data_IF_905482563896
#
_entry.id   IF_905482563896
#
_cell.length_a   1.000
_cell.length_b   1.000
_cell.length_c   1.000
_cell.angle_alpha   90.00
_cell.angle_beta   90.00
_cell.angle_gamma   90.00
#
_symmetry.space_group_name_H-M   'P 1'
#
loop_
_entity.id
_entity.type
_entity.pdbx_description
1 polymer ?
#
# COMPACT_ATOMS: atom_id res chain seq x y z
N UNK A 1 43.84 -15.81 21.35
CA UNK A 1 43.70 -16.09 22.65
C UNK A 1 43.17 -17.84 21.99
N UNK A 2 43.87 -18.24 23.34
CA UNK A 2 43.78 -19.87 23.05
C UNK A 2 41.92 -20.02 23.56
N UNK A 3 41.53 -21.17 22.48
CA UNK A 3 40.00 -20.80 23.03
C UNK A 3 39.30 -21.82 24.13
N UNK A 4 38.48 -22.10 24.69
CA UNK A 4 38.11 -23.37 25.77
C UNK A 4 38.66 -24.26 25.14
N UNK A 5 38.05 -24.60 24.01
CA UNK A 5 38.61 -26.22 23.41
C UNK A 5 39.92 -26.57 23.29
N UNK A 6 40.93 -25.27 23.11
CA UNK A 6 42.53 -25.42 22.89
C UNK A 6 43.03 -26.62 24.23
N UNK A 7 42.34 -25.80 25.73
CA UNK A 7 42.28 -26.46 26.53
C UNK A 7 41.62 -27.95 26.74
N UNK A 8 40.64 -28.01 25.89
CA UNK A 8 40.06 -29.44 26.22
C UNK A 8 41.20 -30.81 25.14
N UNK A 9 41.40 -30.23 24.35
CA UNK A 9 42.25 -31.27 23.57
C UNK A 9 43.33 -30.94 24.21
N UNK A 10 44.47 -30.38 24.90
CA UNK A 10 45.44 -30.34 25.80
C UNK A 10 45.11 -31.57 26.53
N UNK A 11 44.11 -31.48 27.60
CA UNK A 11 43.64 -32.33 28.71
C UNK A 11 43.67 -33.84 28.06
N UNK A 12 42.23 -33.78 26.89
CA UNK A 12 42.41 -34.84 26.30
C UNK A 12 43.72 -35.57 26.06
N UNK A 13 44.75 -34.97 24.98
CA UNK A 13 46.02 -35.39 25.02
C UNK A 13 46.52 -35.83 26.08
N UNK A 14 46.90 -35.55 27.53
CA UNK A 14 47.38 -35.52 27.93
C UNK A 14 46.85 -36.50 28.84
N UNK A 15 45.68 -36.83 29.04
CA UNK A 15 44.69 -38.23 29.63
C UNK A 15 45.23 -39.40 28.32
N UNK A 16 45.40 -39.21 26.82
CA UNK A 16 45.62 -40.19 26.20
C UNK A 16 47.32 -40.70 27.17
N UNK A 17 47.85 -40.27 26.80
CA UNK A 17 49.34 -40.18 27.64
C UNK A 17 49.19 -41.20 28.65
N UNK A 18 48.28 -40.82 30.00
CA UNK A 18 48.56 -41.30 31.00
C UNK A 18 47.93 -43.19 30.40
N UNK A 19 47.08 -42.83 29.93
CA UNK A 19 45.71 -44.51 29.53
C UNK A 19 47.16 -45.69 28.66
N UNK A 20 48.01 -44.95 27.75
CA UNK A 20 48.86 -45.74 27.25
C UNK A 20 50.39 -45.93 27.90
N UNK A 21 50.58 -45.24 29.09
CA UNK A 21 51.67 -45.51 30.25
C UNK A 21 50.79 -46.91 31.06
N UNK A 22 50.03 -46.39 31.31
CA UNK A 22 48.67 -47.44 32.16
C UNK A 22 48.66 -48.59 31.78
N UNK A 23 48.43 -49.32 30.14
CA UNK A 23 48.38 -49.92 29.64
C UNK A 23 49.65 -50.71 29.61
N UNK A 24 50.63 -50.14 29.42
CA UNK A 24 52.20 -50.56 29.22
C UNK A 24 52.57 -51.41 30.60
N UNK A 25 52.38 -50.59 31.58
CA UNK A 25 52.81 -50.75 32.89
C UNK A 25 51.69 -52.03 33.13
N UNK A 26 50.53 -52.22 33.00
CA UNK A 26 49.90 -53.24 33.32
C UNK A 26 50.36 -54.71 32.63
N UNK A 27 50.96 -54.08 31.33
CA UNK A 27 51.24 -55.62 30.89
C UNK A 27 52.53 -55.71 31.63
N UNK A 28 53.59 -54.84 31.58
CA UNK A 28 54.80 -55.44 32.23
C UNK A 28 54.47 -55.86 33.58
N UNK A 29 53.21 -55.32 34.27
CA UNK A 29 53.13 -56.46 35.60
C UNK A 29 52.31 -57.54 35.68
N UNK A 30 51.75 -57.95 34.51
CA UNK A 30 51.12 -58.77 34.25
C UNK A 30 52.60 -60.07 33.77
N UNK A 31 53.50 -59.39 32.94
CA UNK A 31 54.44 -60.73 33.20
C UNK A 31 55.10 -61.13 34.46
N UNK A 32 55.35 -60.02 35.24
CA UNK A 32 56.11 -60.40 36.59
C UNK A 32 55.24 -60.85 37.84
N UNK A 33 54.08 -61.21 37.54
CA UNK A 33 53.06 -61.66 38.36
C UNK A 33 52.61 -61.22 39.68
N UNK A 34 52.88 -59.91 40.13
CA UNK A 34 52.68 -59.27 40.82
C UNK A 34 50.88 -59.17 40.76
N UNK A 35 49.99 -59.25 41.43
CA UNK A 35 48.95 -58.73 41.55
C UNK A 35 48.28 -57.52 41.84
N UNK A 36 48.83 -56.94 43.37
CA UNK A 36 48.68 -56.02 43.92
C UNK A 36 49.04 -54.52 43.44
N UNK A 37 49.55 -54.75 42.05
CA UNK A 37 49.71 -53.21 41.43
C UNK A 37 49.24 -53.24 40.42
N UNK A 38 48.02 -54.30 40.07
CA UNK A 38 46.90 -54.00 38.96
C UNK A 38 45.56 -53.46 39.02
N UNK A 39 45.46 -53.61 40.71
CA UNK A 39 44.30 -52.59 41.28
C UNK A 39 44.51 -51.47 41.14
N UNK A 40 45.77 -51.09 41.60
CA UNK A 40 46.34 -49.55 41.25
C UNK A 40 45.60 -49.25 40.18
N UNK A 41 46.49 -49.69 38.98
CA UNK A 41 46.44 -49.24 37.86
C UNK A 41 44.92 -49.39 37.42
N UNK A 42 43.98 -50.09 37.90
CA UNK A 42 42.70 -50.31 36.99
C UNK A 42 42.12 -48.77 37.91
N UNK A 43 42.35 -48.86 39.09
CA UNK A 43 41.60 -47.60 39.66
C UNK A 43 42.05 -46.34 39.41
N UNK A 44 42.96 -46.12 38.89
CA UNK A 44 43.64 -44.82 38.18
C UNK A 44 42.89 -44.79 36.75
N UNK A 45 42.54 -46.28 35.91
CA UNK A 45 42.18 -45.71 34.73
C UNK A 45 39.87 -45.51 34.36
N UNK A 46 39.74 -45.94 36.25
CA UNK A 46 38.60 -45.49 36.33
C UNK A 46 38.49 -43.96 36.88
N UNK A 47 39.88 -43.51 37.33
CA UNK A 47 39.48 -42.17 37.80
C UNK A 47 39.71 -41.53 36.49
N UNK A 48 40.83 -41.98 35.53
CA UNK A 48 40.78 -41.37 34.08
C UNK A 48 39.25 -41.35 33.32
N UNK A 49 38.89 -42.29 33.13
CA UNK A 49 37.25 -42.59 32.68
C UNK A 49 36.44 -41.18 33.54
N UNK A 50 36.43 -41.43 34.60
CA UNK A 50 35.04 -40.01 35.41
C UNK A 50 35.57 -38.77 34.91
N UNK A 51 36.66 -38.21 34.96
CA UNK A 51 37.48 -37.29 34.55
C UNK A 51 36.84 -36.84 32.66
N UNK A 52 37.09 -37.89 32.09
CA UNK A 52 36.65 -37.31 30.55
C UNK A 52 35.14 -37.02 30.45
N UNK A 53 34.14 -37.83 31.32
CA UNK A 53 32.90 -37.97 31.61
C UNK A 53 32.56 -36.69 32.18
N UNK A 54 33.10 -36.05 32.92
CA UNK A 54 32.51 -34.50 33.77
C UNK A 54 33.56 -33.70 32.78
N UNK A 55 34.31 -33.68 31.83
CA UNK A 55 34.44 -32.61 30.74
C UNK A 55 33.71 -32.41 29.52
N UNK A 56 33.08 -33.62 29.32
CA UNK A 56 32.11 -34.07 27.67
C UNK A 56 31.10 -33.35 28.68
N UNK A 57 30.64 -33.21 30.11
CA UNK A 57 29.62 -32.79 30.41
C UNK A 57 29.35 -30.81 30.31
N UNK A 58 30.50 -30.95 30.52
CA UNK A 58 30.95 -29.44 30.84
C UNK A 58 30.75 -28.25 29.54
N UNK A 59 31.04 -29.69 28.60
CA UNK A 59 30.82 -29.12 26.85
C UNK A 59 29.49 -29.00 26.81
N UNK A 60 28.38 -29.84 26.77
CA UNK A 60 27.49 -30.08 27.11
C UNK A 60 26.19 -28.64 27.51
N UNK A 61 27.17 -28.24 29.30
CA UNK A 61 26.62 -27.02 29.63
C UNK A 61 27.25 -25.51 28.67
N UNK A 62 28.30 -25.43 28.53
CA UNK A 62 28.76 -24.65 27.38
C UNK A 62 27.70 -24.21 26.02
N UNK A 63 27.22 -23.05 26.30
CA UNK A 63 26.39 -22.82 24.24
C UNK A 63 27.37 -22.48 23.58
N UNK A 64 27.59 -23.61 22.92
CA UNK A 64 28.31 -23.89 21.85
C UNK A 64 27.50 -22.85 20.69
N UNK A 65 27.50 -22.04 20.30
CA UNK A 65 26.89 -20.80 19.97
C UNK A 65 26.80 -20.51 18.40
N UNK A 66 28.33 -21.18 17.62
CA UNK A 66 28.70 -20.55 16.44
C UNK A 66 28.96 -22.46 15.69
N UNK A 67 28.54 -21.80 14.16
CA UNK A 67 28.76 -23.50 13.23
C UNK A 67 30.18 -23.88 13.43
N UNK A 68 31.17 -23.17 13.60
CA UNK A 68 32.53 -23.56 14.03
C UNK A 68 32.78 -24.50 15.49
N UNK A 69 32.20 -24.46 16.29
CA UNK A 69 32.15 -25.40 17.14
C UNK A 69 31.19 -26.27 17.43
N UNK A 70 30.37 -26.52 16.28
CA UNK A 70 29.64 -27.80 16.01
C UNK A 70 30.24 -28.49 15.48
N UNK A 71 31.48 -28.08 14.38
CA UNK A 71 32.07 -28.85 13.73
C UNK A 71 33.28 -29.34 14.26
N UNK A 72 33.78 -28.61 15.39
CA UNK A 72 34.99 -29.11 16.45
C UNK A 72 34.40 -30.05 17.54
N UNK A 73 33.09 -29.68 17.75
CA UNK A 73 32.23 -30.91 18.68
C UNK A 73 32.60 -32.28 18.12
N UNK A 74 32.00 -32.23 16.72
CA UNK A 74 31.91 -33.59 15.72
C UNK A 74 33.64 -34.06 15.67
N UNK A 75 34.27 -33.63 15.42
CA UNK A 75 36.17 -33.72 15.12
C UNK A 75 36.10 -34.56 17.03
N UNK A 76 35.54 -33.80 17.81
CA UNK A 76 35.94 -34.44 19.51
C UNK A 76 35.03 -35.71 19.66
N UNK A 77 34.05 -35.84 18.86
CA UNK A 77 33.12 -36.80 18.90
C UNK A 77 33.97 -38.28 18.46
N UNK A 78 34.35 -37.96 17.34
CA UNK A 78 34.92 -39.00 16.57
C UNK A 78 35.82 -39.52 17.22
N UNK A 79 36.81 -38.34 17.92
CA UNK A 79 37.87 -38.93 18.31
C UNK A 79 37.63 -39.41 19.80
N UNK A 80 36.63 -39.20 20.02
CA UNK A 80 36.03 -40.76 21.59
C UNK A 80 35.53 -41.55 21.45
N UNK A 81 34.65 -41.63 19.81
CA UNK A 81 34.36 -42.87 19.55
C UNK A 81 35.59 -43.96 19.13
N UNK A 82 36.89 -43.31 18.15
CA UNK A 82 38.11 -44.08 18.32
C UNK A 82 38.37 -44.85 19.73
N UNK A 83 38.72 -44.09 20.63
CA UNK A 83 38.88 -44.18 22.14
C UNK A 83 38.57 -45.46 22.91
N UNK A 84 36.91 -45.31 22.55
CA UNK A 84 35.86 -45.98 22.83
C UNK A 84 36.57 -47.62 22.27
N UNK A 85 36.78 -47.56 21.11
CA UNK A 85 37.10 -48.42 20.28
C UNK A 85 38.21 -49.57 21.19
N UNK A 86 39.34 -48.54 21.48
CA UNK A 86 40.99 -48.96 22.03
C UNK A 86 40.39 -49.17 23.76
N UNK A 87 39.56 -49.01 24.20
CA UNK A 87 39.30 -49.38 25.71
C UNK A 87 38.36 -50.67 25.53
N UNK A 88 37.77 -50.91 24.71
CA UNK A 88 37.31 -52.29 24.46
C UNK A 88 38.18 -53.23 23.98
N UNK A 89 39.11 -52.92 23.09
CA UNK A 89 40.46 -53.65 22.53
C UNK A 89 40.67 -54.55 23.73
N UNK A 90 40.80 -53.45 24.88
CA UNK A 90 41.98 -53.57 25.88
C UNK A 90 40.78 -54.48 26.75
N UNK A 91 40.19 -54.26 27.01
CA UNK A 91 39.12 -55.03 27.89
C UNK A 91 39.22 -56.54 27.19
N UNK A 92 38.85 -56.77 25.94
CA UNK A 92 38.87 -58.15 25.49
C UNK A 92 40.43 -58.69 25.61
N UNK A 93 41.73 -58.19 25.59
CA UNK A 93 42.65 -58.94 25.99
C UNK A 93 42.76 -58.73 27.35
N UNK A 94 42.15 -58.26 28.83
CA UNK A 94 42.44 -58.45 29.42
C UNK A 94 41.21 -59.62 29.97
N UNK A 95 39.86 -59.90 29.18
CA UNK A 95 38.86 -61.62 29.18
C UNK A 95 40.01 -62.31 28.90
N UNK A 96 41.00 -62.14 28.31
CA UNK A 96 41.62 -63.34 27.21
C UNK A 96 42.88 -63.67 28.33
N UNK A 97 43.50 -62.77 28.87
CA UNK A 97 44.39 -63.50 30.37
C UNK A 97 43.53 -63.61 31.38
N UNK A 98 42.20 -63.33 31.69
CA UNK A 98 41.86 -63.77 33.23
C UNK A 98 41.44 -65.17 32.88
N UNK A 99 41.17 -65.27 31.58
CA UNK A 99 40.90 -66.71 31.50
C UNK A 99 41.91 -68.03 32.28
N UNK A 100 43.27 -67.37 32.38
CA UNK A 100 44.23 -68.22 32.55
C UNK A 100 44.55 -67.80 33.98
N UNK A 101 44.02 -67.01 35.04
CA UNK A 101 43.93 -66.81 36.27
C UNK A 101 43.11 -66.95 37.48
N UNK A 102 43.52 -67.50 39.15
CA UNK A 102 42.96 -67.62 40.03
C UNK A 102 41.51 -66.76 39.89
N UNK A 103 40.33 -67.26 40.77
CA UNK A 103 39.01 -67.16 40.79
C UNK A 103 38.91 -65.87 41.32
N UNK A 104 39.53 -64.63 41.63
CA UNK A 104 39.58 -63.28 42.38
C UNK A 104 39.46 -62.38 41.22
N UNK A 105 40.14 -62.81 40.10
CA UNK A 105 39.97 -61.80 38.75
C UNK A 105 39.25 -61.44 38.24
N UNK A 106 38.42 -62.72 38.22
CA UNK A 106 36.73 -62.27 37.57
C UNK A 106 36.09 -61.28 37.89
N UNK A 107 36.19 -60.83 39.39
CA UNK A 107 35.45 -59.90 39.66
C UNK A 107 36.00 -58.63 38.74
N UNK A 108 37.45 -58.85 38.78
CA UNK A 108 37.77 -57.51 38.12
C UNK A 108 37.36 -57.19 37.06
N UNK A 109 37.56 -58.23 35.81
CA UNK A 109 36.67 -58.18 34.35
C UNK A 109 35.54 -57.82 34.40
N UNK A 110 34.66 -58.44 35.21
CA UNK A 110 33.27 -57.66 35.35
C UNK A 110 32.66 -56.29 35.80
N UNK A 111 34.09 -55.97 36.29
CA UNK A 111 33.81 -54.19 36.75
C UNK A 111 34.94 -53.98 35.35
N UNK A 112 35.41 -54.09 34.69
CA UNK A 112 36.10 -53.17 33.20
C UNK A 112 34.32 -53.53 32.56
N UNK A 113 34.05 -54.82 32.29
CA UNK A 113 32.70 -54.76 31.68
C UNK A 113 31.69 -53.59 31.65
N UNK A 114 31.05 -53.46 33.03
CA UNK A 114 30.27 -52.46 33.45
C UNK A 114 30.45 -50.91 33.13
N UNK A 115 31.86 -50.91 32.82
CA UNK A 115 32.80 -49.71 32.59
C UNK A 115 32.44 -49.15 31.05
N UNK A 116 32.79 -50.40 30.25
CA UNK A 116 32.94 -50.31 28.66
C UNK A 116 31.81 -49.87 28.25
N UNK A 117 30.56 -50.74 29.58
CA UNK A 117 28.98 -50.45 28.79
C UNK A 117 28.16 -49.12 28.95
N UNK A 118 28.52 -48.74 30.41
CA UNK A 118 28.59 -47.17 30.82
C UNK A 118 29.35 -46.47 30.05
N UNK A 119 30.54 -46.66 29.06
CA UNK A 119 31.30 -45.63 27.85
C UNK A 119 30.20 -45.50 26.97
N UNK A 120 30.10 -46.53 26.22
CA UNK A 120 29.11 -46.61 25.36
C UNK A 120 28.21 -46.33 25.44
N UNK A 121 27.34 -46.31 26.14
CA UNK A 121 25.85 -45.32 26.75
C UNK A 121 25.95 -43.91 26.53
N UNK A 122 27.12 -43.77 27.43
CA UNK A 122 27.54 -42.05 27.19
C UNK A 122 27.70 -41.23 25.76
N UNK A 123 28.67 -42.37 25.02
CA UNK A 123 28.80 -41.89 23.53
C UNK A 123 27.87 -41.82 22.92
N UNK A 124 26.47 -42.44 22.82
CA UNK A 124 25.79 -42.79 22.23
C UNK A 124 24.67 -41.55 22.44
N UNK A 125 24.55 -41.04 23.70
CA UNK A 125 23.82 -40.01 24.20
C UNK A 125 24.54 -38.98 23.99
N UNK A 126 25.82 -38.86 23.79
CA UNK A 126 26.44 -37.51 23.53
C UNK A 126 26.04 -37.36 21.67
N UNK A 127 26.32 -38.31 21.18
CA UNK A 127 25.84 -38.16 19.67
C UNK A 127 24.59 -38.11 19.09
N UNK A 128 23.40 -38.35 19.95
CA UNK A 128 21.90 -38.10 19.72
C UNK A 128 22.23 -36.51 20.11
N UNK A 129 22.47 -35.99 21.51
CA UNK A 129 22.14 -34.63 21.62
C UNK A 129 23.32 -33.80 20.60
N UNK A 130 24.57 -34.06 20.02
CA UNK A 130 24.59 -33.66 18.69
C UNK A 130 23.40 -33.46 17.76
N UNK A 131 23.47 -34.58 17.73
CA UNK A 131 21.94 -34.70 16.19
C UNK A 131 21.01 -33.47 16.63
N UNK A 132 20.27 -33.64 17.80
CA UNK A 132 19.36 -32.90 18.19
C UNK A 132 19.69 -30.87 17.61
N UNK A 133 21.18 -30.81 18.45
CA UNK A 133 21.86 -29.55 18.54
C UNK A 133 21.44 -29.25 16.62
N UNK A 134 22.37 -29.81 15.90
CA UNK A 134 22.52 -29.66 14.75
C UNK A 134 20.86 -29.28 13.84
N UNK A 135 19.73 -30.11 14.21
CA UNK A 135 18.55 -30.55 13.93
C UNK A 135 18.21 -28.57 14.04
N UNK A 136 18.49 -28.28 15.68
CA UNK A 136 18.07 -27.27 16.25
C UNK A 136 18.49 -26.11 15.50
N UNK A 137 19.50 -25.82 15.09
CA UNK A 137 20.45 -24.95 14.17
C UNK A 137 19.93 -24.54 12.77
N UNK A 138 19.89 -26.03 12.27
CA UNK A 138 18.78 -26.07 10.89
C UNK A 138 17.65 -24.88 10.99
N UNK A 139 17.06 -25.58 12.36
CA UNK A 139 15.54 -25.10 12.00
C UNK A 139 15.65 -23.23 12.33
N UNK A 140 16.42 -23.07 13.37
CA UNK A 140 17.04 -21.65 13.26
C UNK A 140 17.20 -20.87 12.49
N UNK A 141 18.22 -21.39 11.68
CA UNK A 141 18.52 -21.14 10.16
C UNK A 141 17.09 -20.76 9.52
N UNK A 142 16.48 -21.86 9.20
CA UNK A 142 15.06 -21.90 8.09
C UNK A 142 14.02 -20.43 9.03
N UNK A 143 14.07 -20.57 10.44
CA UNK A 143 13.23 -19.04 11.02
C UNK A 143 13.94 -18.23 10.20
N UNK A 144 15.47 -18.17 10.11
CA UNK A 144 15.55 -16.73 9.64
C UNK A 144 15.58 -16.19 8.48
N UNK A 145 15.39 -17.33 7.46
CA UNK A 145 14.74 -17.25 6.20
C UNK A 145 13.47 -16.44 5.69
N UNK A 146 12.64 -17.12 7.28
CA UNK A 146 11.50 -16.87 6.58
C UNK A 146 11.04 -15.54 7.23
N UNK A 147 11.99 -14.98 8.17
CA UNK A 147 11.14 -13.82 8.58
C UNK A 147 11.99 -12.67 7.62
N UNK A 148 13.24 -12.83 6.47
CA UNK A 148 13.58 -12.14 5.72
C UNK A 148 12.45 -11.98 5.00
N UNK A 149 12.06 -12.96 4.57
CA UNK A 149 10.64 -13.50 3.57
C UNK A 149 9.85 -12.22 3.92
N UNK A 150 9.72 -12.27 5.19
CA UNK A 150 7.95 -11.17 5.86
C UNK A 150 8.74 -9.94 5.71
N UNK A 151 9.68 -9.57 6.12
CA UNK A 151 10.20 -8.33 5.99
C UNK A 151 10.23 -7.81 4.84
N UNK A 152 10.22 -8.63 3.32
CA UNK A 152 10.26 -8.03 2.30
C UNK A 152 8.84 -7.92 1.63
N UNK A 153 8.23 -9.21 2.07
CA UNK A 153 6.36 -8.65 2.09
C UNK A 153 5.80 -7.10 2.57
N UNK A 154 6.80 -6.62 4.07
CA UNK A 154 5.99 -5.57 4.45
C UNK A 154 6.33 -4.91 3.39
N UNK A 155 8.12 -4.64 2.98
CA UNK A 155 8.58 -3.55 2.15
C UNK A 155 6.80 -3.30 1.04
N UNK A 156 7.17 -4.61 0.48
CA UNK A 156 6.29 -4.44 -1.01
C UNK A 156 4.68 -3.89 -0.73
N UNK A 157 4.24 -4.52 0.67
CA UNK A 157 2.72 -3.52 1.06
C UNK A 157 2.73 -1.97 1.31
N UNK A 158 4.32 -2.04 1.37
CA UNK A 158 4.07 -0.33 2.13
C UNK A 158 4.20 0.32 0.28
N UNK A 159 4.89 0.48 -0.46
CA UNK A 159 4.86 0.91 -1.65
C UNK A 159 3.80 0.43 -2.40
N UNK A 160 3.17 -0.28 -1.89
CA UNK A 160 1.47 -0.60 -2.78
C UNK A 160 0.70 0.55 -2.47
N UNK A 161 0.51 0.70 -0.48
CA UNK A 161 0.04 2.07 -0.21
C UNK A 161 0.85 3.33 -0.42
N UNK A 162 1.57 3.36 -0.77
CA UNK A 162 1.99 4.85 -1.30
C UNK A 162 1.44 4.77 -2.66
N UNK A 163 1.74 3.97 -3.82
CA UNK A 163 0.95 3.93 -5.17
C UNK A 163 -0.82 3.84 -4.76
N UNK A 164 -1.36 3.36 -4.03
CA UNK A 164 -2.99 3.92 -4.08
C UNK A 164 -2.78 5.34 -3.60
N UNK A 165 -2.07 5.71 -2.40
CA UNK A 165 -2.10 7.29 -2.14
C UNK A 165 -2.01 7.99 -3.64
N UNK A 166 -1.01 7.66 -4.15
CA UNK A 166 -0.58 8.97 -5.33
C UNK A 166 -2.29 8.77 -6.53
N UNK A 167 -2.66 7.23 -6.29
CA UNK A 167 -3.84 7.47 -7.54
C UNK A 167 -4.99 7.83 -6.08
N UNK A 168 -5.67 7.93 -5.73
CA UNK A 168 -6.29 8.62 -5.47
C UNK A 168 -6.39 9.75 -4.85
N UNK A 169 -5.19 10.46 -5.22
CA UNK A 169 -5.06 11.81 -5.11
C UNK A 169 -5.29 12.26 -6.65
N UNK A 170 -4.60 11.79 -8.10
CA UNK A 170 -4.97 11.77 -9.00
C UNK A 170 -6.65 11.66 -9.19
N UNK A 171 -7.02 10.98 -8.62
CA UNK A 171 -8.84 10.75 -8.72
C UNK A 171 -8.88 11.99 -8.69
N UNK A 172 -8.67 12.38 -6.96
CA UNK A 172 -9.44 13.33 -6.99
C UNK A 172 -9.68 14.70 -7.83
N UNK A 173 -8.06 14.90 -8.17
CA UNK A 173 -7.72 16.17 -9.21
C UNK A 173 -8.88 16.10 -10.58
N UNK A 174 -8.97 14.54 -10.63
CA UNK A 174 -9.31 14.65 -12.25
C UNK A 174 -11.19 15.04 -12.14
N UNK A 175 -11.32 14.41 -10.56
CA UNK A 175 -12.90 14.62 -10.76
C UNK A 175 -13.26 16.48 -10.49
N UNK A 176 -12.35 17.57 -9.74
CA UNK A 176 -12.20 18.80 -10.24
C UNK A 176 -11.81 19.05 -11.18
N UNK A 177 -11.54 18.58 -11.95
CA UNK A 177 -11.79 19.47 -13.54
C UNK A 177 -12.99 18.95 -14.21
N UNK A 178 -13.23 17.68 -14.12
CA UNK A 178 -14.54 17.43 -14.95
C UNK A 178 -15.59 18.69 -14.15
N UNK A 179 -15.52 18.89 -13.04
CA UNK A 179 -16.54 19.98 -12.35
C UNK A 179 -16.50 21.36 -12.90
N UNK A 180 -15.21 21.42 -13.16
CA UNK A 180 -14.73 22.72 -13.84
C UNK A 180 -15.35 23.09 -15.56
N UNK A 181 -14.95 21.82 -16.32
CA UNK A 181 -16.14 21.61 -18.14
C UNK A 181 -17.56 21.80 -17.84
N UNK A 182 -18.23 21.10 -16.63
CA UNK A 182 -19.56 21.29 -16.31
C UNK A 182 -20.10 22.56 -16.16
N UNK A 183 -19.09 23.10 -15.09
CA UNK A 183 -19.48 24.60 -15.00
C UNK A 183 -19.49 25.79 -16.46
N UNK A 184 -18.37 25.38 -17.44
CA UNK A 184 -17.94 26.53 -18.42
C UNK A 184 -19.09 25.68 -19.44
N UNK A 185 -19.60 24.39 -19.66
CA UNK A 185 -21.00 24.11 -20.28
C UNK A 185 -21.90 24.78 -19.71
N UNK A 186 -22.14 24.80 -18.59
CA UNK A 186 -23.52 26.00 -18.37
C UNK A 186 -23.44 27.00 -18.48
N UNK A 187 -21.92 27.82 -18.52
CA UNK A 187 -21.81 29.28 -18.48
C UNK A 187 -21.87 29.31 -20.28
N UNK A 188 -21.72 28.63 -20.63
CA UNK A 188 -21.78 28.52 -22.35
C UNK A 188 -23.11 28.31 -23.02
N UNK A 189 -24.36 27.59 -22.10
CA UNK A 189 -25.76 27.77 -22.71
C UNK A 189 -26.15 28.94 -21.87
N UNK A 190 -25.45 29.27 -20.78
CA UNK A 190 -26.59 30.82 -20.77
C UNK A 190 -26.03 32.09 -21.30
N UNK A 191 -24.62 31.06 -21.96
CA UNK A 191 -24.18 32.79 -22.56
C UNK A 191 -24.39 32.73 -24.01
N UNK A 192 -25.59 32.27 -24.81
CA UNK A 192 -26.12 31.83 -25.65
C UNK A 192 -26.22 33.29 -26.07
N UNK A 193 -25.36 33.95 -27.27
CA UNK A 193 -25.91 34.67 -27.97
C UNK A 193 -27.73 34.36 -28.94
N UNK A 194 -28.41 34.13 -28.08
CA UNK A 194 -29.91 33.71 -28.37
C UNK A 194 -30.38 35.61 -29.24
N UNK A 195 -30.58 35.49 -30.24
CA UNK A 195 -31.10 36.44 -31.26
C UNK A 195 -32.66 36.07 -30.75
N UNK A 196 -32.62 35.26 -29.78
CA UNK A 196 -34.15 35.07 -29.83
C UNK A 196 -35.32 36.17 -29.23
N UNK A 197 -36.18 37.14 -30.01
CA UNK A 197 -36.71 38.25 -29.50
C UNK A 197 -37.72 37.21 -28.60
N UNK A 198 -38.35 37.99 -27.35
CA UNK A 198 -39.28 37.40 -26.90
C UNK A 198 -40.49 38.31 -27.92
N UNK A 199 -41.36 37.73 -28.21
CA UNK A 199 -43.03 37.89 -28.74
C UNK A 199 -43.93 38.50 -27.93
N UNK A 200 -45.00 39.56 -28.15
CA UNK A 200 -45.86 39.54 -27.17
C UNK A 200 -47.46 40.04 -28.48
N UNK A 201 -48.57 39.32 -28.19
CA UNK A 201 -49.57 39.65 -29.09
C UNK A 201 -50.21 40.42 -28.04
N UNK A 202 -50.69 41.72 -28.48
CA UNK A 202 -51.79 42.23 -27.70
C UNK A 202 -53.10 43.22 -28.52
N UNK A 203 -54.31 42.61 -28.00
CA UNK A 203 -55.27 43.54 -28.67
C UNK A 203 -55.94 44.76 -27.62
N UNK A 204 -55.01 46.03 -27.72
CA UNK A 204 -55.92 46.95 -26.91
C UNK A 204 -56.82 47.76 -27.36
N UNK A 205 -57.77 47.70 -25.72
CA UNK A 205 -58.72 49.27 -25.91
C UNK A 205 -58.03 50.06 -26.64
N UNK A 206 -58.02 51.56 -25.48
CA UNK A 206 -57.94 53.10 -26.45
C UNK A 206 -56.28 53.22 -25.80
N UNK A 207 -56.28 52.36 -25.01
CA UNK A 207 -54.38 52.25 -24.52
C UNK A 207 -53.54 51.23 -24.22
N UNK A 208 -52.01 51.25 -24.54
CA UNK A 208 -51.73 50.17 -24.19
C UNK A 208 -49.55 50.33 -23.89
N UNK A 209 -49.27 50.21 -22.85
CA UNK A 209 -48.11 49.94 -22.46
C UNK A 209 -47.06 48.83 -22.83
N UNK A 210 -46.34 49.38 -23.96
CA UNK A 210 -45.29 47.83 -24.35
C UNK A 210 -44.36 48.23 -22.97
N UNK A 211 -43.77 47.16 -22.62
CA UNK A 211 -42.73 46.94 -21.87
C UNK A 211 -41.75 46.26 -22.52
N UNK A 212 -40.36 46.79 -22.22
CA UNK A 212 -39.21 46.45 -22.97
C UNK A 212 -38.33 45.73 -22.25
N UNK A 213 -38.64 45.36 -20.98
CA UNK A 213 -38.60 43.59 -20.12
C UNK A 213 -39.06 43.00 -20.52
N UNK A 214 -40.37 42.44 -20.62
CA UNK A 214 -41.60 41.47 -21.33
C UNK A 214 -41.23 41.24 -22.66
N UNK A 215 -40.92 41.84 -23.61
CA UNK A 215 -41.28 41.60 -24.99
C UNK A 215 -40.10 42.46 -25.37
N UNK A 216 -39.35 42.18 -26.94
CA UNK A 216 -38.61 42.73 -27.71
C UNK A 216 -39.84 43.08 -29.33
N UNK A 217 -40.87 41.86 -29.66
CA UNK A 217 -41.42 42.26 -30.31
C UNK A 217 -43.31 42.41 -30.18
N UNK A 218 -43.48 43.44 -30.46
CA UNK A 218 -44.92 43.70 -29.85
C UNK A 218 -45.54 43.32 -30.82
N UNK A 219 -47.20 42.34 -30.88
CA UNK A 219 -48.31 42.99 -31.81
C UNK A 219 -49.05 43.48 -31.58
N UNK A 220 -49.80 44.43 -32.43
CA UNK A 220 -50.97 45.38 -31.66
C UNK A 220 -51.98 45.00 -32.52
N UNK A 221 -53.19 44.33 -32.34
CA UNK A 221 -54.30 44.11 -33.17
C UNK A 221 -55.27 45.68 -32.48
N UNK A 222 -54.94 46.63 -33.69
CA UNK A 222 -55.88 47.68 -33.50
C UNK A 222 -57.44 47.76 -34.12
N UNK A 223 -58.17 47.66 -32.62
CA UNK A 223 -59.88 47.53 -32.42
C UNK A 223 -60.19 48.82 -32.68
N UNK A 224 -59.65 50.19 -31.89
CA UNK A 224 -59.99 51.25 -31.58
C UNK A 224 -59.65 52.30 -32.60
N UNK A 225 -60.07 53.32 -33.00
CA UNK A 225 -60.02 54.23 -34.22
C UNK A 225 -58.45 54.97 -33.58
N UNK A 226 -58.56 54.99 -32.55
CA UNK A 226 -57.37 55.86 -32.03
C UNK A 226 -56.69 55.12 -30.81
N UNK A 227 -55.60 53.97 -30.88
CA UNK A 227 -54.95 53.64 -30.18
C UNK A 227 -53.67 55.01 -29.28
N UNK A 228 -53.37 54.57 -27.60
CA UNK A 228 -52.33 55.68 -27.19
C UNK A 228 -51.37 54.03 -26.97
N UNK A 229 -50.21 54.54 -27.51
CA UNK A 229 -49.13 53.65 -27.24
C UNK A 229 -48.25 54.87 -25.93
N UNK A 230 -47.71 53.76 -25.07
CA UNK A 230 -47.14 54.44 -23.80
C UNK A 230 -45.80 52.98 -23.98
N UNK A 231 -44.49 53.01 -23.34
CA UNK A 231 -43.38 52.65 -23.74
C UNK A 231 -42.96 52.62 -21.89
N UNK A 232 -42.43 51.38 -21.35
CA UNK A 232 -41.84 51.52 -20.08
C UNK A 232 -40.40 52.12 -19.98
N UNK A 233 -40.85 52.78 -18.83
CA UNK A 233 -39.38 53.01 -18.53
C UNK A 233 -38.11 51.66 -18.42
N UNK A 234 -37.10 51.83 -18.98
CA UNK A 234 -36.14 50.46 -19.25
C UNK A 234 -34.94 50.72 -18.01
N UNK A 235 -35.52 49.61 -17.63
CA UNK A 235 -34.31 49.49 -16.49
C UNK A 235 -33.03 48.86 -17.21
N UNK A 236 -31.68 49.85 -16.69
CA UNK A 236 -30.29 49.02 -17.61
C UNK A 236 -29.66 49.92 -17.32
N UNK A 237 -28.48 49.19 -17.78
CA UNK A 237 -26.44 50.04 -17.42
C UNK A 237 -26.87 50.79 -19.22
N UNK A 238 -25.99 51.98 -18.79
CA UNK A 238 -25.82 53.52 -19.77
C UNK A 238 -25.24 52.83 -20.67
N UNK A 239 -24.71 52.14 -21.18
CA UNK A 239 -23.34 51.31 -21.80
C UNK A 239 -24.28 50.10 -23.23
N UNK A 240 -25.88 50.05 -22.47
CA UNK A 240 -26.51 48.87 -23.42
C UNK A 240 -27.83 50.10 -24.45
N UNK A 241 -27.87 49.34 -25.69
CA UNK A 241 -28.56 49.92 -27.02
C UNK A 241 -29.83 48.68 -26.43
N UNK A 242 -31.20 49.41 -26.77
CA UNK A 242 -32.15 48.50 -26.80
C UNK A 242 -32.95 48.76 -27.71
N UNK A 243 -33.48 47.81 -28.96
CA UNK A 243 -34.50 47.92 -29.99
C UNK A 243 -35.83 47.11 -29.39
N UNK A 244 -37.10 47.61 -29.56
CA UNK A 244 -38.22 47.06 -29.82
C UNK A 244 -38.34 46.95 -31.10
N UNK A 245 -39.08 46.01 -31.81
CA UNK A 245 -40.02 45.49 -33.06
C UNK A 245 -41.74 45.88 -32.69
N UNK A 246 -42.52 47.02 -33.24
CA UNK A 246 -43.88 46.67 -33.10
C UNK A 246 -44.70 46.81 -34.66
N UNK A 247 -45.51 45.63 -34.53
CA UNK A 247 -45.97 45.51 -35.84
C UNK A 247 -47.52 45.52 -35.35
N UNK A 248 -48.40 46.67 -36.21
CA UNK A 248 -49.89 47.10 -35.70
C UNK A 248 -50.78 46.59 -36.99
N UNK A 249 -51.14 45.73 -36.69
CA UNK A 249 -52.26 45.06 -37.65
C UNK A 249 -53.49 46.11 -37.56
N UNK A 250 -54.08 46.81 -38.73
CA UNK A 250 -55.37 46.89 -38.59
C UNK A 250 -56.93 45.98 -38.63
N UNK A 251 -57.08 46.18 -37.13
CA UNK A 251 -58.53 45.58 -37.24
C UNK A 251 -59.90 45.75 -37.43
N UNK A 252 -60.03 47.13 -37.65
CA UNK A 252 -61.54 47.62 -38.47
C UNK A 252 -60.94 48.62 -39.74
N UNK A 253 -59.34 49.33 -39.70
CA UNK A 253 -58.89 50.03 -40.85
C UNK A 253 -59.39 51.19 -40.65
N UNK A 254 -58.26 51.63 -41.16
CA UNK A 254 -58.22 53.53 -40.75
C UNK A 254 -57.71 53.36 -39.07
N UNK A 255 -57.54 52.72 -38.18
CA UNK A 255 -56.93 52.82 -37.26
C UNK A 255 -56.03 53.68 -36.76
N UNK A 256 -55.70 54.54 -36.09
CA UNK A 256 -54.64 55.18 -36.08
C UNK A 256 -53.83 55.12 -34.23
N UNK A 257 -52.61 55.56 -34.62
CA UNK A 257 -51.62 54.87 -33.12
C UNK A 257 -50.94 56.85 -32.56
N UNK A 258 -51.91 56.84 -31.58
CA UNK A 258 -50.90 58.34 -31.10
C UNK A 258 -49.61 57.87 -30.19
N UNK A 259 -48.77 58.07 -30.78
CA UNK A 259 -47.38 57.91 -30.25
C UNK A 259 -47.16 59.07 -29.09
N UNK A 260 -46.06 58.11 -28.23
CA UNK A 260 -45.58 58.97 -27.23
C UNK A 260 -44.31 59.98 -27.52
N UNK A 261 -44.95 61.03 -26.50
CA UNK A 261 -43.57 62.68 -27.67
C UNK A 261 -42.03 62.21 -27.21
N UNK A 262 -41.79 60.91 -26.30
CA UNK A 262 -40.37 60.70 -26.21
C UNK A 262 -39.60 59.75 -27.36
N UNK A 263 -40.41 59.31 -28.40
CA UNK A 263 -40.11 59.32 -29.61
C UNK A 263 -39.75 60.03 -30.78
N UNK A 264 -38.89 59.88 -30.93
CA UNK A 264 -37.88 60.73 -32.51
C UNK A 264 -38.29 60.59 -33.66
N UNK A 265 -39.09 61.11 -34.14
CA UNK A 265 -39.33 60.49 -35.90
C UNK A 265 -38.39 61.43 -36.78
N UNK A 266 -37.38 60.55 -37.88
CA UNK A 266 -37.33 61.36 -39.45
C UNK A 266 -38.30 62.72 -39.06
N UNK A 267 -37.59 63.80 -39.59
CA UNK A 267 -38.84 64.78 -39.76
C UNK A 267 -39.61 65.28 -38.77
N UNK A 268 -39.15 64.49 -37.81
CA UNK A 268 -40.47 65.27 -36.83
C UNK A 268 -42.27 64.80 -36.58
N UNK A 269 -41.88 63.50 -38.07
CA UNK A 269 -43.11 62.85 -38.36
C UNK A 269 -43.49 61.31 -38.25
N UNK A 270 -44.37 61.09 -37.61
CA UNK A 270 -44.87 59.92 -37.52
C UNK A 270 -45.26 59.08 -38.59
N UNK A 271 -44.70 57.93 -38.68
CA UNK A 271 -45.45 57.14 -39.92
C UNK A 271 -46.96 57.28 -40.00
N UNK A 272 -47.17 57.05 -40.90
CA UNK A 272 -48.78 57.26 -41.86
C UNK A 272 -48.79 55.45 -41.70
N UNK A 273 -49.91 54.68 -41.44
CA UNK A 273 -50.22 53.81 -41.07
C UNK A 273 -50.93 53.02 -42.53
N UNK A 274 -51.27 51.96 -42.78
CA UNK A 274 -52.04 51.11 -43.40
C UNK A 274 -53.28 51.48 -43.12
N UNK A 275 -54.10 51.83 -44.34
CA UNK A 275 -55.92 51.82 -44.01
C UNK A 275 -56.90 50.70 -44.22
N UNK A 276 -56.01 49.17 -44.46
CA UNK A 276 -57.13 48.47 -44.99
C UNK A 276 -57.16 47.66 -43.77
N UNK A 277 -58.40 46.85 -43.59
CA UNK A 277 -58.60 46.47 -42.57
C UNK A 277 -57.71 44.50 -43.02
N UNK A 278 -56.87 44.34 -41.40
CA UNK A 278 -55.40 43.19 -41.88
C UNK A 278 -54.20 43.16 -42.35
N UNK A 279 -54.05 44.58 -42.45
CA UNK A 279 -52.50 44.57 -43.62
C UNK A 279 -52.22 45.08 -41.57
N UNK A 280 -50.63 45.19 -41.66
CA UNK A 280 -49.74 45.01 -40.72
C UNK A 280 -48.38 45.91 -41.47
N UNK A 281 -48.57 46.87 -40.22
CA UNK A 281 -47.46 47.68 -40.59
C UNK A 281 -46.22 47.70 -39.32
N UNK A 282 -44.99 47.82 -39.68
CA UNK A 282 -43.94 47.26 -38.63
C UNK A 282 -42.87 48.54 -38.42
N UNK A 283 -43.02 48.94 -37.30
CA UNK A 283 -42.37 50.24 -36.45
C UNK A 283 -41.16 49.72 -35.85
N UNK A 284 -40.09 50.20 -35.69
CA UNK A 284 -38.72 50.02 -34.78
C UNK A 284 -38.63 50.58 -34.23
N UNK A 285 -37.86 50.63 -32.97
CA UNK A 285 -37.28 51.73 -31.85
C UNK A 285 -36.27 51.29 -31.71
N UNK A 286 -35.17 52.54 -31.45
CA UNK A 286 -34.03 52.40 -31.04
C UNK A 286 -33.66 53.18 -29.52
N UNK A 287 -33.43 52.87 -28.67
CA UNK A 287 -32.92 53.34 -27.56
C UNK A 287 -31.55 53.33 -27.14
N UNK A 288 -30.70 54.49 -27.15
CA UNK A 288 -29.13 54.53 -26.99
C UNK A 288 -29.22 55.22 -25.20
N UNK A 289 -27.96 54.55 -24.90
CA UNK A 289 -27.76 55.03 -23.60
C UNK A 289 -29.05 55.39 -22.57
N UNK A 290 -28.79 56.27 -21.84
CA UNK A 290 -29.35 56.46 -20.68
C UNK A 290 -30.98 57.77 -20.36
N UNK A 291 -30.88 58.19 -21.73
CA UNK A 291 -32.24 59.22 -22.28
C UNK A 291 -33.61 58.37 -22.34
N UNK A 292 -34.67 58.66 -22.06
CA UNK A 292 -36.13 58.41 -22.27
C UNK A 292 -36.36 58.01 -23.28
N UNK A 293 -35.65 58.50 -24.63
CA UNK A 293 -36.06 59.04 -25.61
C UNK A 293 -35.67 57.15 -26.83
N UNK A 294 -36.49 57.41 -28.23
CA UNK A 294 -36.21 56.35 -28.96
C UNK A 294 -36.17 57.11 -30.68
N UNK A 295 -35.33 56.68 -30.94
CA UNK A 295 -35.16 56.70 -32.24
C UNK A 295 -36.36 56.19 -33.13
N UNK A 296 -37.53 56.67 -33.78
CA UNK A 296 -38.48 55.53 -34.62
C UNK A 296 -38.19 55.92 -35.93
N UNK A 297 -38.79 54.21 -36.48
CA UNK A 297 -37.96 53.73 -37.78
C UNK A 297 -39.05 53.14 -38.66
N UNK A 298 -39.99 53.41 -39.79
CA UNK A 298 -41.32 52.97 -40.27
C UNK A 298 -39.79 52.37 -41.19
N UNK A 299 -40.60 50.35 -41.06
CA UNK A 299 -39.49 49.54 -41.30
C UNK A 299 -40.31 48.81 -42.40
N UNK A 300 -41.34 48.98 -42.53
CA UNK A 300 -42.53 48.60 -43.89
C UNK A 300 -44.10 49.04 -43.22
N UNK A 301 -44.37 48.98 -44.45
CA UNK A 301 -46.42 49.38 -44.35
C UNK A 301 -47.00 48.22 -45.23
N UNK A 302 -48.17 48.23 -45.13
CA UNK A 302 -49.05 46.88 -45.81
C UNK A 302 -48.89 45.77 -45.88
N UNK A 303 -48.11 45.28 -45.11
CA UNK A 303 -47.98 43.48 -45.25
C UNK A 303 -49.07 42.77 -44.99
N UNK A 304 -49.70 42.03 -46.06
CA UNK A 304 -50.44 41.29 -46.11
C UNK A 304 -50.49 40.03 -45.46
N UNK A 305 -50.90 39.86 -44.22
CA UNK A 305 -50.83 39.27 -43.28
C UNK A 305 -51.54 37.92 -42.78
#
# INVERSE_FOLDING_TARGET
MSGPLDGFVAKTTELTRQVDVLISRVKALAEVGQAYQVEDAVEQARQAAIRAEDAANSILESNVSSAEDAARAETAAGVAEARAGEVVTMHNHLAEIAQTLPTDVAFVAGRADAAAISANAAQQSFAETVKAKEQALAARDQVAVGLDQVNLGVAAVAEVRESIATLNSNMAAAIASAAALQDIANQLGSAAFSSTYKFASLTPASSVTLDADIASIFRLNLTEVTTTVEISAVSGAADKARQLTVILRQGTGSNKVKWPTNIRWANNMAPVLSFTNGEEDVVTLLKCGNDNSYYGFFSGDSFNA
#
